data_IF_974413268530
#
_entry.id   IF_974413268530
#
_cell.length_a   1.000
_cell.length_b   1.000
_cell.length_c   1.000
_cell.angle_alpha   90.00
_cell.angle_beta   90.00
_cell.angle_gamma   90.00
#
_symmetry.space_group_name_H-M   'P 1'
#
loop_
_entity.id
_entity.type
_entity.pdbx_description
1 polymer ?
#
# COMPACT_ATOMS: atom_id res chain seq x y z
N UNK A 1 -17.41 17.60 23.52
CA UNK A 1 -16.74 16.58 21.81
C UNK A 1 -16.08 16.20 22.22
N UNK A 2 -15.31 16.34 22.70
CA UNK A 2 -13.42 15.73 22.98
C UNK A 2 -13.33 14.88 23.78
N UNK A 3 -14.73 14.18 24.26
CA UNK A 3 -14.84 13.04 25.32
C UNK A 3 -14.50 11.94 24.45
N UNK A 4 -14.83 11.91 22.82
CA UNK A 4 -14.21 10.61 22.30
C UNK A 4 -12.75 10.21 22.46
N UNK A 5 -11.84 11.09 22.55
CA UNK A 5 -10.28 10.97 22.78
C UNK A 5 -9.99 10.38 24.09
N UNK A 6 -10.91 10.71 25.00
CA UNK A 6 -10.70 10.08 26.65
C UNK A 6 -10.85 8.21 26.13
N UNK A 7 -11.33 7.31 25.33
CA UNK A 7 -11.19 6.21 24.97
C UNK A 7 -10.03 5.76 24.04
N UNK A 8 -9.06 5.03 25.08
CA UNK A 8 -7.82 4.26 24.98
C UNK A 8 -8.44 3.83 23.53
N UNK A 9 -9.29 2.93 23.18
CA UNK A 9 -9.33 2.12 21.83
C UNK A 9 -9.20 3.24 20.69
N UNK A 10 -10.52 3.95 20.84
CA UNK A 10 -10.65 5.22 19.68
C UNK A 10 -9.32 6.05 18.97
N UNK A 11 -8.55 6.35 20.43
CA UNK A 11 -7.37 7.12 20.24
C UNK A 11 -6.41 5.97 19.84
N UNK A 12 -6.16 5.10 19.88
CA UNK A 12 -5.24 3.69 19.28
C UNK A 12 -5.78 3.59 17.98
N UNK A 13 -7.16 3.81 17.66
CA UNK A 13 -7.41 3.30 16.29
C UNK A 13 -7.06 4.87 15.50
N UNK A 14 -7.60 6.22 16.11
CA UNK A 14 -7.34 6.86 15.03
C UNK A 14 -5.47 7.30 14.90
N UNK A 15 -4.96 6.95 15.75
CA UNK A 15 -3.37 7.48 15.92
C UNK A 15 -2.86 6.11 14.28
N UNK A 16 -3.00 4.91 14.79
CA UNK A 16 -3.20 4.08 13.16
C UNK A 16 -3.49 4.68 12.11
N UNK A 17 -5.23 5.45 12.07
CA UNK A 17 -5.11 5.51 10.82
C UNK A 17 -4.57 6.75 10.33
N UNK A 18 -4.00 7.31 11.19
CA UNK A 18 -2.48 8.79 11.30
C UNK A 18 -1.29 8.66 10.21
N UNK A 19 -1.16 7.72 11.09
CA UNK A 19 0.15 6.87 10.29
C UNK A 19 -0.13 6.02 9.15
N UNK A 20 -1.17 5.41 8.90
CA UNK A 20 -1.62 5.16 7.61
C UNK A 20 -1.65 5.82 6.78
N UNK A 21 -2.32 6.73 6.39
CA UNK A 21 -2.27 7.94 5.67
C UNK A 21 -1.22 8.64 5.55
N UNK A 22 -0.31 8.99 6.31
CA UNK A 22 0.69 9.22 6.14
C UNK A 22 1.15 8.46 5.04
N UNK A 23 1.68 7.05 5.45
CA UNK A 23 2.28 6.11 4.30
C UNK A 23 1.50 5.76 3.33
N UNK A 24 0.72 5.67 3.18
CA UNK A 24 -0.15 6.06 1.81
C UNK A 24 0.22 7.45 0.65
N UNK A 25 0.12 8.59 1.65
CA UNK A 25 0.42 9.59 0.69
C UNK A 25 2.10 9.86 0.57
N UNK A 26 2.90 9.23 1.46
CA UNK A 26 4.56 8.87 0.65
C UNK A 26 4.51 8.13 -0.11
N UNK A 27 3.74 6.99 -0.21
CA UNK A 27 4.24 6.38 -0.85
C UNK A 27 3.61 6.41 -2.73
N UNK A 28 2.41 7.57 -2.64
CA UNK A 28 1.71 8.54 -3.72
C UNK A 28 3.03 9.37 -4.13
N UNK A 29 3.86 10.01 -3.56
CA UNK A 29 4.70 11.00 -3.69
C UNK A 29 6.29 10.08 -4.33
N UNK A 30 6.53 9.13 -3.93
CA UNK A 30 7.29 7.84 -4.22
C UNK A 30 7.13 7.75 -5.74
N UNK A 31 5.57 6.78 -5.75
CA UNK A 31 5.33 6.48 -7.12
C UNK A 31 5.43 7.44 -8.40
N UNK A 32 5.53 8.69 -7.91
CA UNK A 32 5.32 9.93 -8.72
C UNK A 32 6.67 10.04 -8.91
N UNK A 33 7.51 9.84 -8.33
CA UNK A 33 9.12 10.06 -8.62
C UNK A 33 9.58 8.96 -9.31
N UNK A 34 9.42 8.01 -8.88
CA UNK A 34 9.21 6.56 -9.70
C UNK A 34 8.38 6.68 -11.32
N UNK A 35 7.77 6.73 -11.32
CA UNK A 35 6.91 7.60 -12.86
C UNK A 35 7.83 8.42 -13.81
N UNK A 36 8.28 9.55 -12.83
CA UNK A 36 9.15 10.78 -13.53
C UNK A 36 10.82 9.73 -14.12
N UNK A 37 11.43 8.81 -13.35
CA UNK A 37 12.43 8.11 -13.50
C UNK A 37 11.93 7.11 -14.80
N UNK A 38 10.91 6.66 -15.11
CA UNK A 38 10.48 5.74 -16.04
C UNK A 38 10.26 6.30 -17.15
N UNK A 39 9.58 7.42 -17.17
CA UNK A 39 9.03 8.01 -18.92
C UNK A 39 9.45 9.77 -18.51
N UNK A 40 10.07 10.09 -17.81
CA UNK A 40 10.08 11.46 -17.80
C UNK A 40 9.48 12.52 -18.27
N UNK A 41 9.05 13.13 -19.91
CA UNK A 41 8.03 13.75 -20.49
C UNK A 41 6.97 12.84 -20.02
N UNK A 42 6.85 11.93 -20.03
CA UNK A 42 5.47 11.36 -20.11
C UNK A 42 4.94 10.85 -18.85
N UNK A 43 6.02 10.91 -17.33
CA UNK A 43 5.66 10.79 -16.31
C UNK A 43 4.29 11.02 -15.90
N UNK A 44 3.40 11.96 -16.03
CA UNK A 44 2.31 12.74 -15.76
C UNK A 44 1.46 11.24 -16.37
N UNK A 45 1.15 10.98 -17.66
CA UNK A 45 0.24 9.68 -18.32
C UNK A 45 0.89 8.28 -17.50
N UNK A 46 1.96 7.98 -16.84
CA UNK A 46 1.75 7.10 -16.31
C UNK A 46 1.70 7.25 -14.52
N UNK A 47 2.09 8.08 -13.99
CA UNK A 47 1.54 8.41 -12.88
C UNK A 47 -0.47 8.33 -12.65
N UNK A 48 -0.67 9.01 -13.38
CA UNK A 48 -1.88 9.31 -13.63
C UNK A 48 -2.76 7.94 -14.39
N UNK A 49 -1.83 7.23 -15.13
CA UNK A 49 -2.73 5.72 -15.27
C UNK A 49 -2.85 5.14 -14.10
N UNK A 50 -1.74 4.85 -13.31
CA UNK A 50 -1.65 3.92 -12.19
C UNK A 50 -2.42 4.75 -10.88
N UNK A 51 -2.92 5.79 -10.87
CA UNK A 51 -3.83 6.48 -9.86
C UNK A 51 -5.18 6.25 -10.42
N UNK A 52 -5.50 6.31 -11.85
CA UNK A 52 -6.96 5.86 -12.38
C UNK A 52 -7.15 4.16 -11.80
N UNK A 53 -6.29 3.42 -12.11
CA UNK A 53 -6.41 2.38 -11.71
C UNK A 53 -6.09 1.96 -10.58
N UNK A 54 -6.29 2.81 -9.75
CA UNK A 54 -5.95 2.63 -7.95
C UNK A 54 -7.45 2.92 -7.79
N UNK A 55 -8.08 3.94 -8.20
CA UNK A 55 -9.04 4.84 -8.32
C UNK A 55 -10.30 3.68 -8.31
N UNK A 56 -10.65 3.43 -9.71
CA UNK A 56 -11.26 2.19 -10.13
C UNK A 56 -11.38 1.02 -8.85
N UNK A 57 -10.08 0.52 -8.50
CA UNK A 57 -10.02 -0.69 -7.21
C UNK A 57 -10.49 -0.31 -6.53
N UNK A 58 -10.56 0.95 -6.15
CA UNK A 58 -11.40 1.18 -4.24
C UNK A 58 -12.36 1.22 -4.86
N UNK A 59 -13.14 1.87 -5.73
CA UNK A 59 -14.60 2.16 -5.97
C UNK A 59 -14.98 0.63 -6.40
N UNK A 60 -14.67 -0.34 -7.17
CA UNK A 60 -15.02 -1.61 -6.93
C UNK A 60 -15.12 -2.27 -6.33
N UNK A 61 -14.18 -2.51 -5.35
CA UNK A 61 -14.06 -3.78 -4.26
C UNK A 61 -14.50 -3.03 -3.45
N UNK A 62 -15.08 -1.98 -2.87
CA UNK A 62 -15.33 -1.16 -1.50
C UNK A 62 -16.75 -1.39 -1.65
N UNK A 63 -17.85 -1.31 -2.59
CA UNK A 63 -19.18 -2.07 -2.93
C UNK A 63 -19.40 -3.63 -2.25
N UNK A 64 -18.48 -4.25 -2.81
CA UNK A 64 -18.03 -5.44 -2.81
C UNK A 64 -18.13 -5.96 -1.43
N UNK A 65 -16.79 -5.66 -1.17
CA UNK A 65 -16.85 -5.70 0.58
C UNK A 65 -17.17 -5.75 1.53
N UNK A 66 -18.23 -4.31 1.35
CA UNK A 66 -19.16 -3.76 2.13
C UNK A 66 -20.54 -4.60 2.00
N UNK A 67 -20.67 -5.41 1.17
CA UNK A 67 -22.23 -6.30 0.63
C UNK A 67 -21.61 -7.41 1.26
N UNK A 68 -20.54 -7.70 1.61
CA UNK A 68 -20.20 -9.26 2.30
C UNK A 68 -20.02 -8.89 3.88
N UNK A 69 -19.59 -7.89 4.42
CA UNK A 69 -19.05 -7.53 5.68
C UNK A 69 -20.24 -8.36 6.74
N UNK A 70 -21.94 -8.11 6.53
CA UNK A 70 -22.62 -8.68 7.07
C UNK A 70 -22.49 -10.04 7.21
N UNK A 71 -21.82 -10.91 6.41
CA UNK A 71 -22.27 -12.53 6.43
C UNK A 71 -20.67 -12.86 6.74
N UNK A 72 -19.48 -12.01 6.89
CA UNK A 72 -18.33 -12.74 7.08
C UNK A 72 -18.07 -12.89 8.20
N UNK A 73 -16.92 -14.15 8.40
CA UNK A 73 -16.75 -14.02 10.15
C UNK A 73 -15.24 -13.41 10.04
N UNK A 74 -15.45 -12.14 10.59
CA UNK A 74 -14.46 -11.12 11.03
C UNK A 74 -12.74 -11.71 11.31
N UNK A 75 -12.62 -12.69 12.19
CA UNK A 75 -11.58 -13.17 11.63
C UNK A 75 -10.35 -13.95 11.09
N UNK A 76 -11.43 -15.09 9.83
CA UNK A 76 -11.29 -15.05 8.52
C UNK A 76 -10.58 -14.47 7.87
N UNK A 77 -11.61 -13.07 7.34
CA UNK A 77 -11.11 -12.01 6.73
C UNK A 77 -9.93 -11.22 7.19
N UNK A 78 -9.52 -11.22 7.92
CA UNK A 78 -8.58 -10.52 8.98
C UNK A 78 -7.37 -11.37 8.83
N UNK A 79 -7.09 -13.03 8.54
CA UNK A 79 -5.91 -13.62 8.46
C UNK A 79 -5.78 -13.46 7.28
N UNK A 80 -7.00 -13.49 5.99
CA UNK A 80 -6.76 -13.57 5.05
C UNK A 80 -6.41 -12.66 4.44
N UNK A 81 -6.39 -10.78 4.96
CA UNK A 81 -5.64 -9.67 4.54
C UNK A 81 -4.23 -9.67 5.04
N UNK A 82 -3.88 -10.54 6.04
CA UNK A 82 -2.38 -10.72 6.75
C UNK A 82 -1.53 -11.49 5.78
N UNK A 83 -2.48 -12.89 5.39
CA UNK A 83 -1.88 -13.56 4.58
C UNK A 83 -1.49 -12.97 2.66
N UNK A 84 -1.83 -11.71 2.35
CA UNK A 84 -1.76 -11.09 1.42
C UNK A 84 -0.98 -9.99 1.41
N UNK A 85 -0.92 -9.51 3.18
CA UNK A 85 0.23 -8.85 3.14
C UNK A 85 1.74 -9.12 3.23
N UNK A 86 1.82 -10.54 4.06
CA UNK A 86 2.87 -11.49 3.77
C UNK A 86 3.59 -11.33 2.60
N UNK A 87 2.40 -12.07 1.41
CA UNK A 87 2.52 -12.39 0.29
C UNK A 87 3.10 -11.58 -0.47
N UNK A 88 2.96 -10.14 -0.70
CA UNK A 88 2.94 -8.73 -1.25
C UNK A 88 4.71 -8.65 -0.78
N UNK A 89 4.92 -8.32 0.70
CA UNK A 89 6.33 -7.87 0.89
C UNK A 89 6.93 -9.48 0.51
N UNK A 90 6.67 -10.23 0.43
CA UNK A 90 7.56 -11.47 -0.11
C UNK A 90 8.14 -11.59 -1.35
N UNK A 91 7.37 -11.40 -2.37
CA UNK A 91 7.32 -10.78 -3.58
C UNK A 91 8.57 -9.59 -3.82
N UNK A 92 8.08 -8.28 -3.37
CA UNK A 92 9.20 -7.35 -3.48
C UNK A 92 10.06 -8.12 -2.69
N UNK A 93 10.58 -8.15 -1.38
CA UNK A 93 11.77 -8.55 -1.04
C UNK A 93 12.84 -9.88 -2.21
N UNK A 94 11.84 -10.96 -2.69
CA UNK A 94 12.78 -11.72 -3.39
C UNK A 94 13.06 -10.73 -4.86
N UNK A 95 12.80 -9.20 -5.33
CA UNK A 95 13.32 -8.99 -6.59
C UNK A 95 14.22 -7.77 -5.88
N UNK A 96 14.72 -7.98 -4.73
CA UNK A 96 16.13 -7.73 -4.39
C UNK A 96 17.41 -8.08 -4.19
N UNK A 97 17.61 -9.15 -4.76
CA UNK A 97 18.71 -10.28 -4.71
C UNK A 97 19.98 -9.39 -5.60
N UNK A 98 20.88 -9.15 -4.30
CA UNK A 98 21.58 -8.06 -4.65
C UNK A 98 23.21 -8.57 -6.18
N UNK A 99 22.94 -7.91 -6.95
CA UNK A 99 23.90 -8.44 -8.10
C UNK A 99 25.17 -7.99 -7.71
N UNK A 100 25.56 -9.04 -7.34
CA UNK A 100 27.10 -9.73 -7.11
C UNK A 100 28.11 -8.74 -7.80
N UNK A 101 28.82 -8.26 -7.20
CA UNK A 101 30.03 -7.36 -7.21
C UNK A 101 30.90 -8.65 -7.73
N UNK A 102 31.44 -8.32 -9.23
CA UNK A 102 32.09 -9.54 -9.54
C UNK A 102 33.61 -8.36 -9.27
N UNK A 103 34.28 -8.47 -8.24
CA UNK A 103 35.33 -8.33 -7.81
C UNK A 103 36.46 -8.45 -8.59
N UNK A 104 37.47 -8.06 -9.46
CA UNK A 104 39.44 -8.72 -9.75
C UNK A 104 39.41 -9.79 -10.80
N UNK A 105 40.02 -8.99 -11.87
CA UNK A 105 40.86 -9.68 -12.61
C UNK A 105 41.55 -8.15 -13.77
N UNK A 106 42.15 -7.12 -13.05
CA UNK A 106 44.01 -7.12 -12.69
C UNK A 106 44.43 -8.51 -13.45
N UNK A 107 44.46 -8.78 -14.47
CA UNK A 107 45.72 -8.80 -15.20
C UNK A 107 46.36 -8.21 -16.83
#
# INVERSE_FOLDING_TARGET
MLSVLGDRTYRHLFLAQVIALIGTGLATVALGLLSYDLAGANAGAVLGGALAIKMIAYIGVGPVVNAFVDRLPRRGFLVSMDLVRAAATRTRVRSRAPLRPTRTSAR
#
